data_IF_036174280382
#
_entry.id   IF_036174280382
#
_cell.length_a   1.000
_cell.length_b   1.000
_cell.length_c   1.000
_cell.angle_alpha   90.00
_cell.angle_beta   90.00
_cell.angle_gamma   90.00
#
_symmetry.space_group_name_H-M   'P 1'
#
loop_
_entity.id
_entity.type
_entity.pdbx_description
1 polymer ?
#
# COMPACT_ATOMS: atom_id res chain seq x y z
N UNK A 1 -18.48 5.73 -17.50
CA UNK A 1 -18.89 5.87 -16.42
C UNK A 1 -17.85 5.63 -15.29
N UNK A 2 -17.92 6.21 -13.83
CA UNK A 2 -17.25 5.75 -12.68
C UNK A 2 -18.09 5.37 -11.79
N UNK A 3 -17.22 3.84 -11.73
CA UNK A 3 -17.89 2.89 -10.51
C UNK A 3 -17.42 3.83 -9.00
N UNK A 4 -18.68 3.66 -8.03
CA UNK A 4 -17.85 4.45 -6.62
C UNK A 4 -17.53 2.87 -6.08
N UNK A 5 -16.48 3.40 -5.30
CA UNK A 5 -16.25 2.13 -4.58
C UNK A 5 -17.00 0.98 -3.99
N UNK A 6 -17.89 1.70 -3.12
CA UNK A 6 -18.75 0.94 -2.10
C UNK A 6 -19.90 0.15 -3.43
N UNK A 7 -19.90 0.57 -5.24
CA UNK A 7 -20.50 -0.08 -5.68
C UNK A 7 -19.49 -1.95 -6.35
N UNK A 8 -18.22 -1.83 -5.83
CA UNK A 8 -17.66 -2.70 -6.30
C UNK A 8 -18.13 -3.83 -5.50
N UNK A 9 -17.95 -5.63 -5.65
CA UNK A 9 -17.73 -6.21 -5.43
C UNK A 9 -17.14 -6.38 -3.44
N UNK A 10 -17.02 -7.08 -2.80
CA UNK A 10 -16.14 -7.20 -1.84
C UNK A 10 -14.87 -7.47 -2.22
N UNK A 11 -14.58 -8.24 -2.89
CA UNK A 11 -13.28 -8.89 -3.22
C UNK A 11 -12.36 -8.39 -4.32
N UNK A 12 -13.23 -7.15 -5.28
CA UNK A 12 -12.67 -6.11 -5.55
C UNK A 12 -12.11 -5.14 -4.77
N UNK A 13 -12.70 -4.59 -3.68
CA UNK A 13 -12.51 -3.88 -2.54
C UNK A 13 -11.92 -4.35 -2.24
N UNK A 14 -11.40 -5.37 -1.77
CA UNK A 14 -9.96 -5.97 -0.94
C UNK A 14 -8.77 -5.73 -1.70
N UNK A 15 -9.22 -6.13 -3.28
CA UNK A 15 -7.46 -6.09 -4.39
C UNK A 15 -7.37 -4.46 -4.46
N UNK A 16 -8.29 -3.76 -3.91
CA UNK A 16 -8.50 -2.11 -4.44
C UNK A 16 -7.86 -1.42 -2.81
N UNK A 17 -8.28 -2.25 -2.13
CA UNK A 17 -7.46 -1.81 -0.55
C UNK A 17 -5.74 -2.35 -0.88
N UNK A 18 -5.33 -3.60 -0.86
CA UNK A 18 -4.29 -4.34 -1.16
C UNK A 18 -3.43 -3.20 -2.04
N UNK A 19 -3.76 -2.69 -3.21
CA UNK A 19 -2.86 -2.18 -4.01
C UNK A 19 -2.83 -0.68 -3.33
N UNK A 20 -4.01 -0.01 -2.60
CA UNK A 20 -3.59 1.08 -1.94
C UNK A 20 -2.54 0.59 -0.98
N UNK A 21 -2.80 0.15 -0.09
CA UNK A 21 -1.28 -0.67 1.14
C UNK A 21 -0.24 -0.68 -0.04
N UNK A 22 0.22 -1.65 -0.76
CA UNK A 22 1.16 -1.63 -1.42
C UNK A 22 1.57 -0.19 -2.26
N UNK A 23 1.40 1.00 -2.21
CA UNK A 23 1.72 2.32 -2.76
C UNK A 23 1.93 3.16 -1.45
N UNK A 24 1.03 3.22 -0.60
CA UNK A 24 1.50 3.59 0.56
C UNK A 24 2.80 2.89 1.36
N UNK A 25 3.20 1.52 0.83
CA UNK A 25 4.09 0.86 1.14
C UNK A 25 5.70 1.83 0.81
N UNK A 26 5.24 1.72 -0.82
CA UNK A 26 6.37 2.31 -1.70
C UNK A 26 6.76 4.37 -1.18
N UNK A 27 5.83 4.34 -0.58
CA UNK A 27 5.54 6.30 -0.18
C UNK A 27 6.71 6.39 1.24
N UNK A 28 6.31 5.13 2.21
CA UNK A 28 7.09 4.88 3.51
C UNK A 28 8.69 4.41 3.14
N UNK A 29 8.94 3.74 2.43
CA UNK A 29 10.09 3.39 1.81
C UNK A 29 10.98 4.98 0.97
N UNK A 30 10.21 5.53 0.40
CA UNK A 30 11.09 6.52 -0.07
C UNK A 30 11.13 7.70 1.01
N UNK A 31 10.38 8.04 1.92
CA UNK A 31 10.43 9.34 2.82
C UNK A 31 11.61 8.33 3.80
N UNK A 32 11.39 6.76 4.21
CA UNK A 32 12.65 6.58 5.22
C UNK A 32 13.69 6.61 4.22
N UNK A 33 13.89 6.10 3.35
CA UNK A 33 15.78 6.41 2.91
C UNK A 33 15.77 7.86 2.39
N UNK A 34 15.06 8.84 2.49
CA UNK A 34 15.63 10.13 2.61
C UNK A 34 15.89 10.91 3.34
N UNK A 35 15.18 10.49 4.71
CA UNK A 35 15.42 10.50 6.23
C UNK A 35 16.57 9.91 7.01
N UNK A 36 17.19 9.24 6.07
CA UNK A 36 18.09 7.63 6.73
C UNK A 36 18.82 7.24 5.30
N UNK A 37 19.64 7.72 4.81
CA UNK A 37 20.13 7.02 3.58
C UNK A 37 21.22 5.71 3.35
N UNK A 38 21.48 5.44 4.54
CA UNK A 38 22.28 3.99 4.95
C UNK A 38 21.00 3.17 5.16
N UNK A 39 19.41 3.33 5.44
CA UNK A 39 18.53 2.40 5.49
C UNK A 39 18.42 1.23 4.43
N UNK A 40 18.10 0.16 4.63
CA UNK A 40 18.33 -1.11 3.63
C UNK A 40 16.62 -1.46 3.44
N UNK A 41 16.03 -1.19 2.56
CA UNK A 41 14.45 -1.98 2.26
C UNK A 41 14.84 -3.10 1.86
N UNK A 42 13.90 -3.78 2.83
CA UNK A 42 13.31 -5.25 2.30
C UNK A 42 11.96 -5.41 1.56
N UNK A 43 10.94 -6.27 1.88
CA UNK A 43 9.49 -6.47 1.65
C UNK A 43 8.73 -5.73 2.53
N UNK A 44 7.89 -4.78 1.73
CA UNK A 44 6.80 -4.17 2.27
C UNK A 44 5.08 -4.61 1.40
N UNK A 45 4.75 -6.15 2.10
CA UNK A 45 3.57 -6.58 1.76
C UNK A 45 2.55 -5.56 2.20
N UNK A 46 1.31 -5.42 1.45
CA UNK A 46 -0.15 -5.34 2.37
C UNK A 46 -0.39 -6.71 2.97
N UNK A 47 -1.02 -6.09 4.42
CA UNK A 47 -1.68 -7.05 5.47
C UNK A 47 -3.24 -6.40 5.22
N UNK A 48 -4.12 -7.61 5.83
CA UNK A 48 -5.03 -7.15 6.18
C UNK A 48 -5.53 -5.69 6.63
N UNK A 49 -5.12 -5.15 7.65
CA UNK A 49 -4.96 -3.90 8.63
C UNK A 49 -4.24 -2.60 7.99
N UNK A 50 -3.10 -2.87 7.39
CA UNK A 50 -2.31 -1.96 6.71
C UNK A 50 -0.94 -2.61 5.49
N UNK A 51 -0.05 -2.16 6.28
CA UNK A 51 1.30 -2.25 5.22
C UNK A 51 2.75 -2.59 6.42
N UNK A 52 3.66 -2.80 6.26
CA UNK A 52 4.96 -2.64 6.69
C UNK A 52 5.84 -2.90 5.82
N UNK A 53 7.06 -2.17 6.78
CA UNK A 53 9.04 -1.98 5.38
C UNK A 53 9.66 -2.89 5.85
#
# INVERSE_FOLDING_TARGET
MAVKFKDLSIEDQNDYRDRMRHSAAHVLAEAVTNLFPEAQLTIGPPIADGFFL
#
